data_IF_824612168965
#
_entry.id   IF_824612168965
#
_cell.length_a   1.000
_cell.length_b   1.000
_cell.length_c   1.000
_cell.angle_alpha   90.00
_cell.angle_beta   90.00
_cell.angle_gamma   90.00
#
_symmetry.space_group_name_H-M   'P 1'
#
loop_
_entity.id
_entity.type
_entity.pdbx_description
1 polymer ?
#
# COMPACT_ATOMS: atom_id res chain seq x y z
N UNK A 1 -2.52 -4.39 -8.31
CA UNK A 1 -2.92 -3.31 -8.15
C UNK A 1 -2.21 -1.91 -6.83
N UNK A 2 -2.28 -0.67 -7.12
CA UNK A 2 -1.55 -0.13 -6.55
C UNK A 2 -2.02 0.38 -5.34
N UNK A 3 -1.28 1.02 -4.22
CA UNK A 3 -1.67 0.79 -3.11
C UNK A 3 -2.44 2.28 -3.12
N UNK A 4 -3.26 2.53 -1.94
CA UNK A 4 -3.80 3.92 -1.77
C UNK A 4 -2.73 4.87 -1.16
N UNK A 5 -1.74 5.21 -0.98
CA UNK A 5 -0.89 5.86 -0.44
C UNK A 5 0.17 6.19 -2.64
N UNK A 6 0.09 5.13 -3.37
CA UNK A 6 0.17 5.24 -4.86
C UNK A 6 -0.75 5.87 -5.80
N UNK A 7 -1.87 6.05 -5.26
CA UNK A 7 -3.02 6.84 -5.87
C UNK A 7 -3.15 8.36 -5.52
N UNK A 8 -2.92 8.31 -4.04
CA UNK A 8 -2.85 9.61 -3.84
C UNK A 8 -1.66 10.75 -4.32
N UNK A 9 -0.41 9.80 -4.21
CA UNK A 9 0.23 10.46 -5.34
C UNK A 9 0.48 10.62 -6.30
N UNK A 10 -0.05 9.92 -7.40
CA UNK A 10 -0.35 10.32 -8.41
C UNK A 10 -1.45 11.33 -8.62
N UNK A 11 -2.76 11.29 -8.12
CA UNK A 11 -3.46 12.55 -7.97
C UNK A 11 -2.66 14.02 -7.55
N UNK A 12 -1.54 13.99 -6.47
CA UNK A 12 -0.55 14.67 -6.11
C UNK A 12 -0.05 15.38 -7.32
N UNK A 13 0.78 14.31 -8.09
CA UNK A 13 1.62 14.35 -9.27
C UNK A 13 0.74 15.27 -10.69
N UNK A 14 -0.26 14.78 -10.65
CA UNK A 14 -1.30 15.67 -11.93
C UNK A 14 -1.99 16.55 -11.43
N UNK A 15 -1.84 17.40 -10.28
CA UNK A 15 -2.13 18.40 -9.77
C UNK A 15 -1.33 19.35 -10.19
N UNK A 16 0.29 18.42 -10.15
CA UNK A 16 1.34 20.06 -10.26
C UNK A 16 1.83 19.95 -11.94
N UNK A 17 1.46 19.09 -12.67
CA UNK A 17 1.71 19.23 -13.91
C UNK A 17 0.47 19.58 -14.80
N UNK A 18 -0.56 19.36 -14.09
CA UNK A 18 -2.34 20.35 -14.88
C UNK A 18 -2.67 20.97 -13.49
N UNK A 19 -2.02 21.93 -13.02
CA UNK A 19 -2.79 22.55 -11.91
C UNK A 19 -4.44 23.65 -12.47
N UNK A 20 -5.16 23.04 -11.41
CA UNK A 20 -6.73 23.12 -11.68
C UNK A 20 -7.43 21.51 -12.51
N UNK A 21 -6.64 20.52 -12.36
CA UNK A 21 -7.54 19.94 -13.01
C UNK A 21 -7.91 18.68 -11.76
N UNK A 22 -8.18 19.14 -10.22
CA UNK A 22 -9.50 18.46 -9.77
C UNK A 22 -8.83 16.72 -9.44
N UNK A 23 -7.54 16.64 -9.53
CA UNK A 23 -7.20 14.97 -9.64
C UNK A 23 -7.59 14.55 -7.91
N UNK A 24 -8.44 13.72 -8.09
CA UNK A 24 -8.89 13.24 -5.97
C UNK A 24 -8.76 11.70 -6.31
N UNK A 25 -8.42 11.31 -5.61
CA UNK A 25 -8.97 9.41 -5.45
C UNK A 25 -10.02 9.26 -5.18
N UNK A 26 -10.86 8.48 -6.00
CA UNK A 26 -12.39 7.84 -5.52
C UNK A 26 -12.22 6.38 -5.59
N UNK A 27 -12.98 5.40 -4.36
CA UNK A 27 -12.93 4.02 -4.36
C UNK A 27 -14.17 3.97 -4.67
N UNK A 28 -14.08 2.60 -6.33
CA UNK A 28 -15.47 2.82 -6.61
C UNK A 28 -16.00 1.02 -5.80
N UNK A 29 -16.97 1.36 -5.91
CA UNK A 29 -18.00 0.56 -4.73
C UNK A 29 -18.35 -0.86 -4.70
N UNK A 30 -18.70 -1.12 -6.00
CA UNK A 30 -18.28 -2.14 -7.03
C UNK A 30 -17.63 -3.10 -6.98
N UNK A 31 -16.16 -2.81 -7.24
CA UNK A 31 -14.90 -3.71 -7.20
C UNK A 31 -14.50 -3.25 -5.85
N UNK A 32 -14.13 -1.98 -5.12
CA UNK A 32 -13.73 -1.94 -4.06
C UNK A 32 -12.27 -1.50 -3.90
N UNK A 33 -12.11 -1.08 -5.67
CA UNK A 33 -10.86 -0.26 -5.95
C UNK A 33 -10.84 1.04 -5.98
N UNK A 34 -9.29 1.53 -5.60
CA UNK A 34 -8.81 3.12 -5.96
C UNK A 34 -8.99 3.51 -6.94
N UNK A 35 -9.64 4.46 -7.75
CA UNK A 35 -9.38 4.86 -9.01
C UNK A 35 -9.29 6.23 -8.94
N UNK A 36 -8.14 6.93 -9.81
CA UNK A 36 -7.70 8.43 -9.72
C UNK A 36 -8.61 8.90 -10.66
N UNK A 37 -9.19 9.95 -10.47
CA UNK A 37 -10.62 10.67 -10.99
C UNK A 37 -9.89 12.35 -11.03
N UNK A 38 -10.45 13.24 -12.25
CA UNK A 38 -10.54 14.06 -12.42
C UNK A 38 -11.44 15.27 -12.64
N UNK A 39 -11.27 16.81 -12.62
CA UNK A 39 -12.88 17.17 -13.41
C UNK A 39 -13.12 16.90 -14.60
N UNK A 40 -14.34 16.74 -14.80
CA UNK A 40 -14.95 16.34 -16.23
C UNK A 40 -15.13 17.87 -16.84
N UNK A 41 -14.75 19.36 -15.84
CA UNK A 41 -14.56 20.18 -17.01
C UNK A 41 -13.42 20.82 -18.16
N UNK A 42 -12.20 19.29 -17.82
CA UNK A 42 -11.56 19.74 -18.64
C UNK A 42 -11.67 19.86 -20.15
N UNK A 43 -10.89 20.28 -20.92
CA UNK A 43 -11.36 20.14 -22.33
C UNK A 43 -10.92 18.49 -22.79
N UNK A 44 -11.54 17.86 -23.55
CA UNK A 44 -11.00 16.78 -24.23
C UNK A 44 -9.91 16.54 -23.88
N UNK A 45 -8.77 17.21 -25.28
CA UNK A 45 -7.92 17.35 -24.87
C UNK A 45 -6.98 17.06 -23.82
N UNK A 46 -6.98 17.89 -23.23
CA UNK A 46 -6.44 17.49 -21.69
C UNK A 46 -6.40 16.46 -20.80
N UNK A 47 -8.14 15.84 -21.15
CA UNK A 47 -8.08 15.08 -20.28
C UNK A 47 -7.66 13.82 -20.83
N UNK A 48 -7.66 13.57 -22.06
CA UNK A 48 -6.75 12.40 -22.98
C UNK A 48 -5.47 12.60 -22.73
N UNK A 49 -4.74 13.35 -22.84
CA UNK A 49 -3.43 13.60 -21.83
C UNK A 49 -3.05 12.93 -20.17
N UNK A 50 -3.93 13.70 -19.82
CA UNK A 50 -4.06 13.15 -18.09
C UNK A 50 -3.98 11.64 -18.42
N UNK A 51 -5.00 10.86 -18.86
CA UNK A 51 -5.10 9.51 -19.22
C UNK A 51 -3.87 8.77 -19.60
N UNK A 52 -3.27 9.20 -20.99
CA UNK A 52 -1.92 8.59 -21.42
C UNK A 52 -0.74 8.66 -20.40
N UNK A 53 -0.96 9.55 -19.38
CA UNK A 53 0.04 10.12 -18.28
C UNK A 53 -0.36 8.55 -17.45
N UNK A 54 -1.77 8.74 -16.79
CA UNK A 54 -1.94 7.82 -15.82
C UNK A 54 -2.10 6.25 -16.52
N UNK A 55 -1.98 5.89 -17.83
CA UNK A 55 -2.15 4.61 -18.10
C UNK A 55 -0.36 4.36 -18.23
N UNK A 56 0.07 4.93 -19.19
CA UNK A 56 2.05 5.32 -19.04
C UNK A 56 2.27 4.73 -17.47
N UNK A 57 1.96 5.42 -16.56
CA UNK A 57 2.49 5.35 -14.90
C UNK A 57 2.16 4.33 -14.52
N UNK A 58 1.06 3.35 -14.86
CA UNK A 58 0.40 2.15 -14.29
C UNK A 58 1.24 1.34 -14.92
N UNK A 59 1.86 1.07 -16.44
CA UNK A 59 2.53 0.35 -17.25
C UNK A 59 4.10 0.34 -16.44
N UNK A 60 4.48 1.31 -16.61
CA UNK A 60 5.73 1.36 -15.05
C UNK A 60 5.72 0.31 -13.95
N UNK A 61 4.82 0.90 -13.71
CA UNK A 61 4.80 0.10 -12.21
C UNK A 61 4.62 -1.16 -12.15
N UNK A 62 3.38 -1.67 -13.37
CA UNK A 62 4.17 -2.92 -13.97
C UNK A 62 5.06 -3.82 -14.02
N UNK A 63 5.81 -2.79 -15.18
CA UNK A 63 7.34 -3.19 -15.63
C UNK A 63 8.10 -3.35 -14.40
N UNK A 64 8.27 -2.23 -13.15
CA UNK A 64 9.02 -2.40 -12.23
C UNK A 64 8.94 -3.46 -11.42
N UNK A 65 7.57 -3.95 -11.52
CA UNK A 65 7.05 -5.14 -10.12
C UNK A 65 7.69 -6.35 -11.13
N UNK A 66 7.43 -6.50 -12.11
CA UNK A 66 8.13 -7.70 -12.90
C UNK A 66 9.64 -7.49 -12.89
N UNK A 67 10.19 -6.62 -13.29
CA UNK A 67 11.72 -6.97 -12.81
C UNK A 67 12.04 -6.85 -11.47
N UNK A 68 11.49 -6.67 -10.53
CA UNK A 68 11.48 -6.91 -9.14
C UNK A 68 11.26 -8.20 -8.54
N UNK A 69 10.56 -8.60 -9.36
CA UNK A 69 10.19 -10.03 -9.02
C UNK A 69 11.64 -10.89 -9.94
N UNK A 70 12.07 -10.54 -10.84
CA UNK A 70 12.89 -11.44 -12.07
C UNK A 70 14.43 -11.40 -11.10
N UNK A 71 14.71 -10.27 -10.75
CA UNK A 71 16.10 -9.67 -10.20
C UNK A 71 15.71 -10.09 -8.44
N UNK A 72 14.73 -10.91 -8.06
CA UNK A 72 15.01 -11.28 -6.52
C UNK A 72 15.30 -12.68 -6.69
N UNK A 73 16.22 -12.58 -6.06
CA UNK A 73 17.14 -14.23 -6.08
C UNK A 73 16.63 -15.32 -4.96
N UNK A 74 15.74 -14.59 -4.17
CA UNK A 74 14.48 -15.65 -3.35
C UNK A 74 13.36 -15.81 -3.56
N UNK A 75 13.42 -17.47 -4.46
CA UNK A 75 12.44 -18.08 -5.42
C UNK A 75 11.23 -18.73 -3.93
N UNK A 76 11.90 -18.51 -2.63
CA UNK A 76 10.67 -18.92 -1.62
C UNK A 76 10.69 -18.15 -0.22
N UNK A 77 11.19 -16.91 -0.52
CA UNK A 77 10.19 -15.83 0.58
C UNK A 77 9.13 -15.87 0.41
N UNK A 78 7.91 -15.84 2.03
CA UNK A 78 6.42 -16.35 2.53
C UNK A 78 5.56 -15.10 1.24
N UNK A 79 5.01 -15.38 0.65
CA UNK A 79 4.23 -14.66 -0.37
C UNK A 79 3.72 -13.77 0.80
N UNK A 80 3.94 -12.25 0.32
CA UNK A 80 3.50 -11.06 0.29
C UNK A 80 1.90 -11.52 0.64
N UNK A 81 1.91 -10.93 2.41
CA UNK A 81 0.27 -11.49 2.68
C UNK A 81 -0.46 -10.73 2.02
N UNK A 82 -1.21 -10.87 1.24
CA UNK A 82 -2.17 -10.51 0.27
C UNK A 82 -2.99 -10.19 1.50
N UNK A 83 -3.59 -8.98 1.88
CA UNK A 83 -4.45 -8.49 2.90
C UNK A 83 -6.02 -9.40 2.61
N UNK A 84 -5.87 -10.39 3.47
CA UNK A 84 -7.11 -11.41 3.57
C UNK A 84 -7.98 -10.33 3.99
N UNK A 85 -8.90 -10.35 3.12
CA UNK A 85 -10.39 -9.97 3.34
C UNK A 85 -11.07 -10.13 4.11
N UNK A 86 -10.55 -9.39 5.46
CA UNK A 86 -11.64 -9.69 6.32
C UNK A 86 -12.91 -9.13 6.48
N UNK A 87 -13.47 -10.60 6.32
CA UNK A 87 -14.84 -10.56 6.27
C UNK A 87 -15.24 -10.03 7.23
N UNK A 88 -16.17 -8.84 6.85
CA UNK A 88 -17.23 -8.04 7.63
C UNK A 88 -18.62 -9.16 7.88
N UNK A 89 -18.21 -10.09 9.05
CA UNK A 89 -19.46 -10.62 9.22
C UNK A 89 -20.38 -9.09 10.06
N UNK A 90 -21.65 -8.65 9.02
CA UNK A 90 -22.68 -7.96 9.63
C UNK A 90 -23.21 -9.01 10.77
N UNK A 91 -23.72 -8.88 12.13
CA UNK A 91 -24.54 -8.52 12.55
C UNK A 91 -25.06 -7.35 13.78
N UNK A 92 -26.04 -6.52 13.26
CA UNK A 92 -26.61 -5.55 14.39
C UNK A 92 -27.29 -6.03 15.66
N UNK A 93 -26.62 -4.98 16.76
CA UNK A 93 -27.11 -5.23 18.40
C UNK A 93 -26.12 -4.25 18.75
N UNK A 94 -27.00 -3.18 19.64
CA UNK A 94 -26.55 -2.39 20.41
C UNK A 94 -26.71 -2.84 21.71
N UNK A 95 -25.64 -3.51 22.32
CA UNK A 95 -25.33 -4.07 23.57
C UNK A 95 -24.45 -2.83 24.94
N UNK A 96 -25.34 -2.36 25.65
CA UNK A 96 -25.01 -1.07 26.37
C UNK A 96 -23.86 -1.77 27.67
N UNK A 97 -23.28 -1.46 28.22
CA UNK A 97 -22.66 -1.81 29.25
C UNK A 97 -21.68 -2.78 29.52
N UNK A 98 -19.95 -2.60 29.88
CA UNK A 98 -19.17 -2.66 30.88
C UNK A 98 -17.78 -2.95 30.69
N UNK A 99 -17.24 -1.77 31.71
CA UNK A 99 -15.79 -2.04 31.21
C UNK A 99 -14.90 -2.84 31.82
N UNK A 100 -13.96 -4.04 31.76
CA UNK A 100 -13.03 -3.83 33.13
C UNK A 100 -11.96 -3.50 31.75
N UNK A 101 -10.63 -2.73 33.24
CA UNK A 101 -9.74 -2.21 32.60
C UNK A 101 -8.76 -3.41 32.69
N UNK A 102 -7.87 -3.65 31.52
CA UNK A 102 -6.80 -4.30 31.32
C UNK A 102 -6.26 -4.91 30.67
N UNK A 103 -5.95 -4.77 29.60
CA UNK A 103 -4.85 -5.19 28.40
C UNK A 103 -4.29 -4.02 27.61
N UNK A 104 -2.91 -3.90 28.12
CA UNK A 104 -1.67 -2.92 27.26
C UNK A 104 -2.25 -3.50 25.22
N UNK A 105 -2.28 -3.37 24.70
CA UNK A 105 -2.59 -3.48 22.99
C UNK A 105 -0.98 -3.67 23.25
N UNK A 106 -0.53 -4.49 22.21
CA UNK A 106 1.13 -4.35 21.64
C UNK A 106 1.16 -3.67 20.45
N UNK A 107 1.54 -2.45 21.29
CA UNK A 107 1.91 -1.04 20.15
C UNK A 107 3.21 -2.12 18.63
N UNK A 108 2.52 -1.33 17.72
CA UNK A 108 3.29 -1.61 16.39
C UNK A 108 4.94 -1.34 16.74
N UNK A 109 5.50 -0.24 18.11
CA UNK A 109 6.63 -0.49 17.95
C UNK A 109 7.65 -1.27 18.45
N UNK A 110 6.81 -2.61 18.72
CA UNK A 110 7.62 -4.11 19.35
C UNK A 110 7.58 -4.65 18.19
N UNK A 111 7.17 -4.47 17.22
CA UNK A 111 7.31 -5.39 16.03
C UNK A 111 8.58 -5.13 15.31
N UNK A 112 8.65 -3.86 15.44
CA UNK A 112 9.83 -3.14 14.99
C UNK A 112 11.06 -3.35 15.63
N UNK A 113 11.32 -3.44 16.82
CA UNK A 113 12.48 -3.17 17.48
C UNK A 113 12.25 -4.86 17.62
N UNK A 114 11.32 -6.09 17.22
CA UNK A 114 11.94 -7.18 17.27
C UNK A 114 12.60 -7.79 16.10
N UNK A 115 11.89 -6.81 15.12
CA UNK A 115 12.53 -6.99 13.63
C UNK A 115 14.11 -6.55 13.63
N UNK A 116 14.45 -5.23 14.50
CA UNK A 116 16.14 -5.20 14.43
C UNK A 116 17.00 -6.59 15.39
N UNK A 117 16.36 -6.58 16.63
CA UNK A 117 17.01 -7.69 16.94
C UNK A 117 17.56 -8.83 16.56
N UNK A 118 16.30 -9.37 15.44
CA UNK A 118 16.66 -10.59 14.92
C UNK A 118 17.12 -10.50 13.42
N UNK A 119 17.90 -8.61 13.07
CA UNK A 119 18.77 -8.89 12.22
C UNK A 119 19.88 -8.80 12.82
N UNK A 120 20.29 -8.12 13.83
CA UNK A 120 21.64 -8.14 14.47
C UNK A 120 22.19 -9.64 14.80
N UNK A 121 20.75 -10.81 14.95
CA UNK A 121 21.65 -12.03 14.90
C UNK A 121 21.94 -12.84 14.17
N UNK A 122 21.77 -11.88 12.98
CA UNK A 122 21.96 -12.99 11.50
C UNK A 122 23.55 -11.97 11.46
N UNK A 123 23.79 -10.87 11.94
CA UNK A 123 25.61 -10.90 11.69
C UNK A 123 26.91 -11.13 12.85
N UNK A 124 25.91 -11.61 13.86
CA UNK A 124 26.54 -12.11 14.90
C UNK A 124 27.08 -13.22 14.88
N UNK A 125 27.87 -13.60 13.73
CA UNK A 125 28.70 -15.02 13.62
C UNK A 125 29.54 -15.95 14.56
N UNK A 126 29.43 -17.04 14.85
CA UNK A 126 30.10 -17.49 15.71
C UNK A 126 31.35 -17.41 16.10
N UNK A 127 31.96 -16.71 17.72
CA UNK A 127 33.19 -16.30 18.00
C UNK A 127 33.92 -17.39 17.58
N UNK A 128 35.04 -17.04 16.86
CA UNK A 128 35.98 -17.70 16.45
C UNK A 128 36.58 -18.10 18.02
N UNK A 129 36.66 -19.06 18.20
CA UNK A 129 37.68 -20.24 19.52
C UNK A 129 39.06 -20.09 18.68
N UNK A 130 39.48 -19.07 20.14
CA UNK A 130 41.11 -19.52 19.94
C UNK A 130 41.05 -20.77 20.64
N UNK A 131 42.39 -21.35 20.05
CA UNK A 131 43.48 -22.03 20.20
C UNK A 131 43.85 -22.00 21.57
#
# INVERSE_FOLDING_TARGET
MLTHRGHARLAQELERRWPGCGAHVKRNQTTGVYEVVWSALLSPQVSALIGAYVDAWRECLHFARNLAQDVTPFTDGPALPTPARRGQAADNRPARRQIPAGHPSPGRHDVAAAARANLEKLFEGPAREKS
#
